data_IF_323896991235
#
_entry.id   IF_323896991235
#
_cell.length_a   1.000
_cell.length_b   1.000
_cell.length_c   1.000
_cell.angle_alpha   90.00
_cell.angle_beta   90.00
_cell.angle_gamma   90.00
#
_symmetry.space_group_name_H-M   'P 1'
#
loop_
_entity.id
_entity.type
_entity.pdbx_description
1 polymer ?
#
# COMPACT_ATOMS: atom_id res chain seq x y z
N UNK A 1 -0.44 37.66 7.74
CA UNK A 1 -0.40 37.12 6.23
C UNK A 1 0.29 36.54 5.86
N UNK A 2 1.49 36.23 6.64
CA UNK A 2 2.45 35.00 5.96
C UNK A 2 2.18 34.07 5.92
N UNK A 3 1.55 33.49 7.19
CA UNK A 3 1.32 32.29 7.48
C UNK A 3 -0.29 31.88 7.07
N UNK A 4 -0.93 33.09 6.29
CA UNK A 4 -2.27 32.35 5.61
C UNK A 4 -1.57 32.06 4.36
N UNK A 5 -1.16 32.62 3.98
CA UNK A 5 -0.47 32.59 2.20
C UNK A 5 0.79 31.22 2.38
N UNK A 6 1.39 30.41 3.89
CA UNK A 6 2.23 29.08 3.76
C UNK A 6 1.05 28.28 3.56
N UNK A 7 0.00 28.32 4.61
CA UNK A 7 -1.46 27.36 4.33
C UNK A 7 -1.80 26.90 2.98
N UNK A 8 -2.01 28.40 2.34
CA UNK A 8 -2.77 28.36 1.23
C UNK A 8 -1.70 27.77 -0.03
N UNK A 9 -0.71 27.83 0.21
CA UNK A 9 0.45 27.55 -0.78
C UNK A 9 0.71 25.75 -0.61
N UNK A 10 0.46 25.08 0.51
CA UNK A 10 0.27 23.59 1.30
C UNK A 10 -0.89 22.85 0.46
N UNK A 11 -1.92 23.73 0.80
CA UNK A 11 -3.28 23.21 0.11
C UNK A 11 -3.33 22.84 -1.60
N UNK A 12 -2.30 23.97 -1.82
CA UNK A 12 -2.41 23.94 -3.45
C UNK A 12 -1.38 23.01 -3.81
N UNK A 13 -0.29 22.43 -3.31
CA UNK A 13 0.64 21.46 -3.45
C UNK A 13 -0.37 20.08 -3.43
N UNK A 14 -0.57 19.57 -2.32
CA UNK A 14 -1.68 18.40 -1.74
C UNK A 14 -2.53 18.57 -3.52
N UNK A 15 -3.85 19.30 -3.44
CA UNK A 15 -4.58 19.31 -4.58
C UNK A 15 -3.76 18.94 -5.83
N UNK A 16 -2.49 20.00 -6.22
CA UNK A 16 -2.09 19.26 -7.54
C UNK A 16 -1.81 17.46 -7.62
N UNK A 17 -1.45 17.34 -6.10
CA UNK A 17 -0.88 15.71 -6.27
C UNK A 17 -2.53 14.93 -6.49
N UNK A 18 -3.37 15.77 -5.36
CA UNK A 18 -4.39 14.60 -5.25
C UNK A 18 -5.14 14.73 -7.17
N UNK A 19 -4.83 15.57 -7.93
CA UNK A 19 -5.14 15.60 -9.35
C UNK A 19 -4.05 14.42 -10.16
N UNK A 20 -2.99 14.43 -9.74
CA UNK A 20 -2.64 13.03 -10.90
C UNK A 20 -2.52 12.13 -9.97
N UNK A 21 -2.99 11.56 -8.52
CA UNK A 21 -3.43 10.94 -8.22
C UNK A 21 -4.55 9.68 -8.91
N UNK A 22 -5.81 11.57 -8.98
CA UNK A 22 -6.79 10.63 -9.55
C UNK A 22 -7.37 10.29 -10.79
N UNK A 23 -5.74 10.52 -11.50
CA UNK A 23 -6.16 10.10 -13.12
C UNK A 23 -5.43 8.59 -12.83
N UNK A 24 -5.18 8.05 -11.72
CA UNK A 24 -4.64 6.87 -11.88
C UNK A 24 -5.43 5.67 -11.29
N UNK A 25 -6.39 6.10 -10.93
CA UNK A 25 -7.42 5.21 -10.08
C UNK A 25 -7.69 4.19 -10.94
N UNK A 26 -8.45 4.60 -11.75
CA UNK A 26 -8.54 3.54 -13.31
C UNK A 26 -7.99 2.53 -13.33
N UNK A 27 -6.18 2.79 -12.79
CA UNK A 27 -5.49 1.74 -12.86
C UNK A 27 -5.00 1.46 -11.38
N UNK A 28 -5.26 1.61 -10.33
CA UNK A 28 -4.71 1.22 -9.06
C UNK A 28 -5.90 1.49 -8.38
N UNK A 29 -6.99 0.93 -8.25
CA UNK A 29 -8.01 0.96 -7.08
C UNK A 29 -7.59 1.81 -5.51
N UNK A 30 -6.72 1.01 -5.06
CA UNK A 30 -6.00 1.47 -3.99
C UNK A 30 -5.78 3.02 -3.82
N UNK A 31 -5.07 3.96 -4.91
CA UNK A 31 -5.12 5.27 -4.87
C UNK A 31 -6.25 5.80 -3.95
N UNK A 32 -7.51 5.24 -4.15
CA UNK A 32 -9.05 5.93 -3.66
C UNK A 32 -8.39 6.33 -2.19
N UNK A 33 -8.20 5.60 -1.61
CA UNK A 33 -7.53 5.47 -0.09
C UNK A 33 -6.35 6.88 0.08
N UNK A 34 -5.72 6.60 -0.62
CA UNK A 34 -4.83 8.27 -0.32
C UNK A 34 -5.48 9.18 -0.60
N UNK A 35 -6.44 9.16 -1.81
CA UNK A 35 -7.00 10.85 -2.37
C UNK A 35 -7.59 11.03 -0.59
N UNK A 36 -8.78 9.90 -0.36
CA UNK A 36 -8.99 10.26 1.17
C UNK A 36 -8.01 10.83 2.40
N UNK A 37 -7.20 10.34 2.28
CA UNK A 37 -6.02 10.66 3.34
C UNK A 37 -5.85 12.27 3.17
N UNK A 38 -5.35 12.69 1.67
CA UNK A 38 -5.03 14.26 1.37
C UNK A 38 -6.17 15.26 1.31
N UNK A 39 -7.37 14.82 1.33
CA UNK A 39 -8.82 15.59 1.79
C UNK A 39 -8.53 15.80 3.13
N UNK A 40 -8.10 14.71 3.96
CA UNK A 40 -8.22 15.04 5.52
C UNK A 40 -7.03 16.23 5.94
N UNK A 41 -6.20 15.48 5.41
CA UNK A 41 -4.67 16.63 5.69
C UNK A 41 -5.00 18.13 5.36
N UNK A 42 -5.87 18.56 4.30
CA UNK A 42 -6.44 19.69 3.53
C UNK A 42 -7.33 20.19 4.79
N UNK A 43 -8.33 19.44 4.79
CA UNK A 43 -9.22 19.67 5.63
C UNK A 43 -8.75 20.46 7.16
N UNK A 44 -7.74 19.66 7.49
CA UNK A 44 -7.09 19.39 8.85
C UNK A 44 -6.12 21.14 8.76
N UNK A 45 -5.26 21.27 7.59
CA UNK A 45 -4.91 22.65 7.77
C UNK A 45 -6.05 23.79 7.49
N UNK A 46 -7.04 23.71 6.92
CA UNK A 46 -7.98 24.77 6.85
C UNK A 46 -8.93 25.08 8.45
N UNK A 47 -9.23 24.38 9.18
CA UNK A 47 -9.96 23.74 10.28
C UNK A 47 -9.60 24.85 11.66
N UNK A 48 -8.19 24.98 11.73
CA UNK A 48 -7.28 25.46 12.81
C UNK A 48 -7.48 25.04 14.25
N UNK A 49 -7.76 23.80 14.38
CA UNK A 49 -8.14 23.16 15.28
C UNK A 49 -6.94 22.24 16.05
N UNK A 50 -7.14 22.08 16.95
CA UNK A 50 -5.67 21.49 17.85
C UNK A 50 -6.24 19.86 17.94
N UNK A 51 -5.61 18.72 17.16
CA UNK A 51 -6.56 17.55 17.29
C UNK A 51 -5.90 16.83 18.33
N UNK A 52 -5.98 16.28 19.04
CA UNK A 52 -5.68 15.41 20.23
C UNK A 52 -5.57 14.09 19.98
N UNK A 53 -5.06 13.00 19.89
CA UNK A 53 -6.21 11.96 19.51
C UNK A 53 -5.20 10.68 20.95
N UNK A 54 -6.07 10.27 21.27
CA UNK A 54 -6.37 8.76 22.35
C UNK A 54 -5.90 7.49 22.00
N UNK A 55 -4.77 7.01 22.76
CA UNK A 55 -4.04 5.64 22.33
C UNK A 55 -4.03 5.08 23.65
N UNK A 56 -4.42 3.75 23.60
CA UNK A 56 -4.18 2.74 24.92
C UNK A 56 -5.01 1.66 24.66
N UNK A 57 -4.94 0.72 25.97
CA UNK A 57 -5.40 -0.40 25.44
C UNK A 57 -7.07 -0.09 25.53
N UNK A 58 -8.10 -1.31 25.32
CA UNK A 58 -9.55 -1.20 25.40
C UNK A 58 -9.60 -1.17 26.64
N UNK A 59 -9.18 -1.37 28.01
CA UNK A 59 -9.82 -1.45 29.30
C UNK A 59 -9.17 -0.14 30.02
N UNK A 60 -7.64 0.06 29.83
CA UNK A 60 -7.17 1.64 30.16
C UNK A 60 -7.34 2.79 30.66
N UNK A 61 -9.26 2.83 30.26
CA UNK A 61 -10.00 3.92 30.33
C UNK A 61 -9.73 5.30 30.04
N UNK A 62 -9.57 5.31 28.36
CA UNK A 62 -9.68 6.28 27.14
C UNK A 62 -10.63 7.19 27.69
N UNK A 63 -12.01 6.49 27.03
CA UNK A 63 -12.98 7.60 26.96
C UNK A 63 -13.49 8.15 28.44
N UNK A 64 -12.82 7.43 29.10
CA UNK A 64 -12.99 7.90 30.64
C UNK A 64 -12.31 9.29 31.17
N UNK A 65 -11.19 9.50 30.60
CA UNK A 65 -10.22 10.11 29.96
C UNK A 65 -10.44 11.36 29.86
N UNK A 66 -11.21 11.40 28.35
CA UNK A 66 -12.06 12.20 27.66
C UNK A 66 -13.36 13.08 28.54
N UNK A 67 -14.02 12.33 29.11
CA UNK A 67 -14.91 12.51 29.66
C UNK A 67 -15.00 12.87 31.06
N UNK A 68 -13.59 13.32 31.75
CA UNK A 68 -12.77 14.23 32.35
C UNK A 68 -12.16 15.28 32.08
N UNK A 69 -11.97 15.05 31.04
CA UNK A 69 -11.17 16.60 30.53
C UNK A 69 -12.28 17.27 29.85
N UNK A 70 -13.23 16.68 29.57
CA UNK A 70 -15.11 17.71 28.87
C UNK A 70 -15.63 17.72 30.44
N UNK A 71 -15.66 17.19 31.45
CA UNK A 71 -16.21 17.34 32.40
C UNK A 71 -17.43 17.23 32.51
N UNK A 72 -18.46 16.49 31.26
CA UNK A 72 -19.56 15.86 31.00
C UNK A 72 -19.63 14.75 30.27
N UNK A 73 -20.68 13.61 30.65
CA UNK A 73 -21.10 12.40 29.45
C UNK A 73 -21.59 13.06 28.55
N UNK A 74 -20.63 12.62 27.01
CA UNK A 74 -21.70 12.79 25.65
C UNK A 74 -22.90 11.25 25.73
N UNK A 75 -23.87 11.70 24.76
CA UNK A 75 -24.34 10.36 24.62
C UNK A 75 -24.00 9.60 23.79
N UNK A 76 -22.68 9.42 23.15
CA UNK A 76 -21.96 8.83 22.52
C UNK A 76 -21.06 7.70 23.10
N UNK A 77 -20.81 8.07 24.23
CA UNK A 77 -19.61 7.42 25.36
C UNK A 77 -19.80 6.46 25.77
N UNK A 78 -19.32 5.56 25.38
CA UNK A 78 -19.59 3.89 25.88
C UNK A 78 -18.41 3.56 26.60
N UNK A 79 -18.63 3.71 28.35
CA UNK A 79 -17.63 3.85 29.21
C UNK A 79 -18.12 2.42 29.57
N UNK A 80 -18.77 1.59 29.51
CA UNK A 80 -18.93 0.37 30.33
C UNK A 80 -18.21 -0.83 29.81
N UNK A 81 -17.96 -1.52 30.83
CA UNK A 81 -16.50 -2.99 30.49
C UNK A 81 -17.36 -3.59 29.51
N UNK A 82 -18.49 -3.76 28.96
CA UNK A 82 -19.18 -4.65 28.53
C UNK A 82 -19.73 -4.74 27.02
N UNK A 83 -19.58 -3.23 26.61
CA UNK A 83 -19.61 -2.45 25.10
C UNK A 83 -18.21 -1.56 24.87
N UNK A 84 -17.48 -2.68 23.81
CA UNK A 84 -16.32 -2.01 23.61
C UNK A 84 -16.52 -0.41 22.53
N UNK A 85 -15.91 0.66 22.35
CA UNK A 85 -16.15 1.74 21.95
C UNK A 85 -15.17 1.43 20.63
N UNK A 86 -15.63 0.56 19.58
CA UNK A 86 -15.60 -0.16 18.23
C UNK A 86 -15.43 0.99 17.64
N UNK A 87 -15.86 2.29 17.58
CA UNK A 87 -15.88 3.31 16.82
C UNK A 87 -15.26 4.48 17.59
N UNK A 88 -14.83 5.33 15.99
CA UNK A 88 -14.07 6.93 16.46
C UNK A 88 -14.95 7.55 16.62
N UNK A 89 -14.75 8.53 17.88
CA UNK A 89 -15.32 9.53 18.60
C UNK A 89 -14.72 10.71 18.48
N UNK A 90 -15.39 11.89 17.83
CA UNK A 90 -14.96 13.32 17.65
C UNK A 90 -15.38 14.22 18.76
N UNK A 91 -14.43 14.74 19.85
CA UNK A 91 -15.01 15.63 20.57
C UNK A 91 -14.33 16.85 20.58
N UNK A 92 -15.24 17.85 20.98
CA UNK A 92 -15.09 19.17 21.06
C UNK A 92 -15.42 20.01 22.25
N UNK A 93 -14.05 20.03 23.75
CA UNK A 93 -14.13 20.71 24.38
C UNK A 93 -14.45 22.11 24.55
N UNK A 94 -15.71 22.94 25.24
CA UNK A 94 -15.84 24.08 25.21
C UNK A 94 -14.76 24.93 26.03
N UNK A 95 -13.85 24.16 26.89
CA UNK A 95 -13.31 24.72 27.99
C UNK A 95 -12.43 25.14 27.55
N UNK A 96 -11.61 24.39 26.91
CA UNK A 96 -10.36 24.50 26.74
C UNK A 96 -9.67 25.78 25.74
N UNK A 97 -8.42 26.73 26.61
CA UNK A 97 -8.67 27.81 25.64
C UNK A 97 -8.10 28.10 24.07
N UNK A 98 -8.12 27.12 23.42
CA UNK A 98 -8.48 27.27 21.85
C UNK A 98 -9.06 26.06 21.35
N UNK A 99 -9.81 26.09 20.16
CA UNK A 99 -10.56 24.79 19.39
C UNK A 99 -9.44 23.67 19.22
N UNK A 100 -10.03 23.11 20.63
CA UNK A 100 -9.40 21.56 20.77
C UNK A 100 -10.47 20.49 19.52
N UNK A 101 -9.95 19.78 18.99
CA UNK A 101 -10.45 17.95 18.98
C UNK A 101 -9.68 16.89 19.24
N UNK A 102 -10.77 16.24 19.82
CA UNK A 102 -10.11 15.03 20.76
C UNK A 102 -10.97 13.97 20.20
N UNK A 103 -10.00 13.13 19.81
CA UNK A 103 -10.19 11.74 18.54
C UNK A 103 -10.06 11.07 19.72
N UNK A 104 -11.30 10.25 20.26
CA UNK A 104 -11.18 8.54 20.94
C UNK A 104 -10.95 7.48 20.20
N UNK A 105 -10.42 7.05 20.14
CA UNK A 105 -9.80 5.84 18.93
C UNK A 105 -9.84 4.50 19.79
N UNK A 106 -10.75 3.58 18.80
CA UNK A 106 -10.73 2.11 19.83
C UNK A 106 -9.36 1.28 20.28
N UNK A 107 -9.35 0.72 20.84
CA UNK A 107 -8.35 0.00 21.25
C UNK A 107 -7.30 -0.48 20.47
N UNK A 108 -6.07 0.11 20.77
CA UNK A 108 -5.16 -0.75 19.57
C UNK A 108 -4.85 -1.90 19.13
N UNK A 109 -5.65 -2.68 19.79
CA UNK A 109 -5.68 -3.90 18.97
C UNK A 109 -7.17 -4.89 19.09
N UNK A 110 -7.72 -3.91 18.81
CA UNK A 110 -9.00 -4.95 17.94
C UNK A 110 -9.03 -5.34 16.92
N UNK A 111 -9.10 -6.68 16.86
CA UNK A 111 -8.72 -7.60 15.43
C UNK A 111 -9.97 -7.79 14.59
N UNK A 112 -11.18 -6.53 14.67
CA UNK A 112 -12.14 -6.48 14.34
C UNK A 112 -12.05 -5.34 12.72
N UNK A 113 -12.91 -6.00 11.79
CA UNK A 113 -13.03 -5.23 10.37
C UNK A 113 -14.00 -4.20 10.29
N UNK A 114 -13.87 -3.58 10.35
CA UNK A 114 -14.97 -2.45 9.59
C UNK A 114 -15.28 -2.17 8.08
N UNK A 115 -16.92 -2.41 7.80
CA UNK A 115 -17.01 -2.52 6.45
C UNK A 115 -16.89 -0.78 6.34
N UNK A 116 -16.40 0.20 5.46
CA UNK A 116 -16.80 1.60 5.43
C UNK A 116 -16.57 1.77 3.71
N UNK A 117 -17.62 1.90 2.70
CA UNK A 117 -17.68 2.15 1.58
C UNK A 117 -17.80 1.18 1.10
N UNK A 118 -17.95 0.00 1.65
CA UNK A 118 -17.98 -1.50 0.59
C UNK A 118 -16.96 -1.99 1.22
N UNK A 119 -15.71 -1.61 1.49
CA UNK A 119 -14.59 -2.09 1.98
C UNK A 119 -14.02 -2.36 2.96
N UNK A 120 -13.30 -3.47 3.26
CA UNK A 120 -13.37 -4.31 4.92
C UNK A 120 -12.07 -3.28 5.25
N UNK A 121 -11.94 -2.28 5.98
CA UNK A 121 -10.52 -1.48 6.43
C UNK A 121 -10.54 -2.24 8.08
N UNK A 122 -8.99 -2.47 7.88
CA UNK A 122 -8.70 -2.87 9.29
C UNK A 122 -8.55 -1.65 10.28
N UNK A 123 -8.93 -1.48 11.49
CA UNK A 123 -9.12 -0.75 12.67
C UNK A 123 -7.72 -0.16 12.83
N UNK A 124 -6.59 -0.83 12.78
CA UNK A 124 -5.31 -0.14 12.48
C UNK A 124 -4.80 1.12 11.76
N UNK A 125 -5.50 0.68 10.05
CA UNK A 125 -5.35 1.72 9.11
C UNK A 125 -6.13 2.84 9.54
N UNK A 126 -7.23 3.17 10.63
CA UNK A 126 -7.80 4.22 10.60
C UNK A 126 -7.13 4.96 12.11
N UNK A 127 -6.98 3.69 13.26
CA UNK A 127 -5.70 4.74 13.79
C UNK A 127 -5.11 5.24 13.39
N UNK A 128 -3.82 4.74 12.42
CA UNK A 128 -2.55 5.15 11.74
C UNK A 128 -2.94 6.40 11.40
N UNK A 129 -4.10 6.83 10.28
CA UNK A 129 -4.36 8.18 10.27
C UNK A 129 -4.88 9.22 10.87
N UNK A 130 -5.47 8.67 12.25
CA UNK A 130 -5.35 9.96 13.45
C UNK A 130 -4.00 10.18 13.78
N UNK A 131 -3.18 9.23 14.12
CA UNK A 131 -2.10 9.94 14.63
C UNK A 131 -0.84 10.03 13.78
N UNK A 132 -1.28 10.29 12.41
CA UNK A 132 0.16 10.78 11.47
C UNK A 132 -0.63 12.23 11.58
N UNK A 133 -2.27 12.68 11.70
CA UNK A 133 -3.01 14.15 11.77
C UNK A 133 -2.92 14.63 13.01
N UNK A 134 -2.55 13.58 13.89
CA UNK A 134 -1.93 14.41 15.62
C UNK A 134 -1.64 15.72 15.97
N UNK A 135 -1.95 16.79 16.55
CA UNK A 135 -1.07 17.49 16.89
C UNK A 135 -0.20 17.01 18.32
N UNK A 136 -1.22 16.98 19.25
CA UNK A 136 -0.93 15.94 20.41
C UNK A 136 -1.68 14.13 20.41
N UNK A 137 -0.34 13.62 20.83
CA UNK A 137 -0.86 12.04 21.26
C UNK A 137 -0.92 12.28 22.68
N UNK A 138 -1.91 11.56 23.16
CA UNK A 138 -2.20 11.08 25.01
C UNK A 138 -2.21 9.72 24.58
N UNK A 139 -1.29 9.27 25.16
CA UNK A 139 -1.22 7.39 25.35
C UNK A 139 -1.36 7.03 26.64
N UNK A 140 -2.84 5.96 27.13
CA UNK A 140 -3.70 6.14 28.45
C UNK A 140 -2.81 4.60 28.44
N UNK A 141 -2.52 4.28 29.81
CA UNK A 141 -2.19 3.41 30.35
C UNK A 141 -2.55 3.07 31.14
N UNK A 142 -2.51 1.51 31.80
CA UNK A 142 -3.25 1.18 33.75
C UNK A 142 -1.56 1.15 34.58
N UNK A 143 -1.95 1.81 35.88
CA UNK A 143 -1.29 2.03 36.98
C UNK A 143 -0.60 0.41 37.37
N UNK A 144 -1.19 -0.16 36.88
CA UNK A 144 -0.51 -1.87 37.20
C UNK A 144 0.10 -2.60 36.24
N UNK A 145 -0.15 -2.29 34.91
CA UNK A 145 0.72 -2.60 34.08
C UNK A 145 0.62 -1.39 32.82
N UNK A 146 1.87 -0.51 32.97
CA UNK A 146 1.72 0.75 32.45
C UNK A 146 2.13 0.24 31.01
N UNK A 147 2.69 -0.43 30.55
CA UNK A 147 3.10 -0.75 29.35
C UNK A 147 3.40 -2.18 28.49
N UNK A 148 2.34 -2.14 27.70
CA UNK A 148 2.20 -3.47 26.99
C UNK A 148 3.52 -3.65 26.10
N UNK A 149 3.88 -5.11 26.13
CA UNK A 149 4.68 -5.19 24.86
C UNK A 149 3.97 -5.03 23.46
N UNK A 150 3.09 -5.68 23.32
CA UNK A 150 2.22 -5.28 22.24
C UNK A 150 2.23 -3.83 21.76
N UNK A 151 2.06 -2.85 22.55
CA UNK A 151 1.81 -1.54 22.01
C UNK A 151 3.35 -0.55 21.99
N UNK A 152 4.53 -1.52 22.29
CA UNK A 152 5.93 -1.17 21.86
C UNK A 152 6.30 -0.71 20.54
N UNK A 153 6.15 -1.29 19.57
CA UNK A 153 5.64 -1.21 17.80
C UNK A 153 5.74 0.20 17.40
N UNK A 154 4.07 0.56 17.95
CA UNK A 154 3.26 1.62 17.61
C UNK A 154 3.79 2.69 18.18
N UNK A 155 4.21 2.64 19.72
CA UNK A 155 4.92 3.74 20.21
C UNK A 155 6.15 3.64 20.03
N UNK A 156 7.09 3.01 19.11
CA UNK A 156 8.35 3.47 18.13
C UNK A 156 7.67 4.27 17.25
N UNK A 157 6.72 3.90 16.38
CA UNK A 157 6.18 4.71 14.92
C UNK A 157 5.76 6.03 15.73
N UNK A 158 4.84 6.00 16.89
CA UNK A 158 4.73 7.50 16.74
C UNK A 158 5.96 8.31 17.30
N UNK A 159 6.95 7.66 18.14
CA UNK A 159 8.03 8.62 18.71
C UNK A 159 9.17 8.79 17.31
N UNK A 160 9.40 7.67 16.74
CA UNK A 160 10.57 7.63 15.71
C UNK A 160 10.15 7.79 14.04
N UNK A 161 8.86 7.29 14.09
CA UNK A 161 8.10 7.49 12.61
C UNK A 161 7.92 8.82 12.31
N UNK A 162 6.91 9.04 13.42
CA UNK A 162 5.86 10.58 13.15
C UNK A 162 6.60 11.52 14.13
N UNK A 163 7.88 11.15 14.90
CA UNK A 163 8.59 12.38 15.70
C UNK A 163 7.63 13.00 16.51
N UNK A 164 7.05 12.30 17.29
CA UNK A 164 5.62 12.99 18.20
C UNK A 164 6.17 12.96 19.70
N UNK A 165 7.42 12.61 20.17
CA UNK A 165 8.29 12.58 21.53
C UNK A 165 7.44 13.87 22.41
N UNK A 166 8.13 14.77 21.52
CA UNK A 166 7.95 16.03 22.00
C UNK A 166 6.31 16.53 22.54
N UNK A 167 5.11 15.98 22.00
CA UNK A 167 3.90 16.35 21.47
C UNK A 167 3.25 14.51 22.17
N UNK A 168 3.71 14.21 22.90
CA UNK A 168 3.39 12.62 23.16
C UNK A 168 3.04 12.63 25.09
N UNK A 169 1.64 12.54 25.74
CA UNK A 169 1.66 12.70 27.15
C UNK A 169 1.52 10.89 27.29
N UNK A 170 2.07 11.23 28.58
CA UNK A 170 1.46 9.59 28.75
C UNK A 170 0.84 9.84 30.06
N UNK A 171 -0.20 9.37 30.20
CA UNK A 171 -1.15 9.41 30.93
C UNK A 171 -1.23 7.74 31.87
N UNK A 172 -0.56 7.78 33.17
CA UNK A 172 -0.78 6.90 33.99
C UNK A 172 -2.36 6.69 34.41
N UNK A 173 -3.47 5.93 34.34
CA UNK A 173 -4.63 6.01 34.70
C UNK A 173 -4.94 5.02 36.01
N UNK A 174 -5.74 5.22 36.63
CA UNK A 174 -6.10 3.94 37.83
C UNK A 174 -5.18 3.43 38.91
N UNK A 175 -4.58 5.18 39.31
CA UNK A 175 -3.98 5.28 40.24
C UNK A 175 -4.10 4.57 41.68
N UNK A 176 -5.61 4.70 41.90
CA UNK A 176 -6.50 4.16 43.08
C UNK A 176 -6.91 2.94 42.70
N UNK A 177 -6.37 1.69 41.46
CA UNK A 177 -6.26 0.52 41.71
C UNK A 177 -5.23 -0.14 41.78
N UNK A 178 -3.85 0.79 41.98
CA UNK A 178 -2.56 0.60 42.35
C UNK A 178 -2.08 0.79 43.71
N UNK A 179 -3.47 1.00 44.62
CA UNK A 179 -3.58 0.92 45.82
C UNK A 179 -2.64 2.53 46.50
N UNK A 180 -2.73 3.40 45.59
CA UNK A 180 -2.65 5.03 46.12
C UNK A 180 -3.63 5.48 46.82
N UNK A 181 -3.24 6.40 47.93
CA UNK A 181 -4.75 7.39 48.41
C UNK A 181 -4.70 8.53 47.60
N UNK A 182 -5.60 8.93 46.79
CA UNK A 182 -5.85 10.09 45.57
C UNK A 182 -6.21 11.05 46.51
N UNK A 183 -6.29 11.16 47.84
CA UNK A 183 -6.64 12.74 48.84
C UNK A 183 -5.43 12.73 49.43
N UNK A 184 -4.26 11.88 49.96
CA UNK A 184 -3.34 11.87 50.52
C UNK A 184 -2.08 12.57 49.42
N UNK A 185 -2.13 13.67 49.08
CA UNK A 185 -0.77 14.52 48.75
C UNK A 185 0.87 13.69 48.54
N UNK A 186 1.01 13.33 49.85
CA UNK A 186 2.38 12.85 49.83
C UNK A 186 2.30 11.34 49.34
N UNK A 187 1.27 10.37 49.56
CA UNK A 187 1.27 8.97 49.10
C UNK A 187 1.08 8.79 47.78
N UNK A 188 0.25 9.54 46.89
CA UNK A 188 0.15 10.09 45.61
C UNK A 188 0.84 10.93 45.06
N UNK A 189 2.24 11.66 45.93
CA UNK A 189 3.65 11.88 44.55
C UNK A 189 4.34 10.99 44.75
N UNK A 190 4.40 10.01 45.81
CA UNK A 190 5.27 9.25 46.10
C UNK A 190 4.77 7.86 45.05
N UNK A 191 3.39 7.72 45.20
CA UNK A 191 2.92 6.73 44.14
C UNK A 191 3.49 7.25 42.68
N UNK A 192 3.01 8.22 42.23
CA UNK A 192 3.30 9.16 40.73
C UNK A 192 4.63 8.98 40.63
N UNK A 193 5.56 9.54 41.50
CA UNK A 193 6.98 9.26 41.34
C UNK A 193 7.63 7.89 40.80
N UNK A 194 7.44 6.57 41.84
CA UNK A 194 7.46 5.26 41.35
C UNK A 194 6.94 5.27 39.81
N UNK A 195 5.40 5.31 39.58
CA UNK A 195 5.63 4.91 38.30
C UNK A 195 5.84 5.68 37.15
N UNK A 196 5.57 6.96 37.19
CA UNK A 196 6.76 7.34 35.88
C UNK A 196 7.90 7.26 35.75
N UNK A 197 8.33 6.74 36.90
CA UNK A 197 9.91 6.29 36.73
C UNK A 197 10.03 4.92 36.08
N UNK A 198 8.85 3.33 36.43
CA UNK A 198 8.63 2.67 36.06
C UNK A 198 8.35 3.36 34.26
N UNK A 199 7.96 4.06 33.99
CA UNK A 199 7.20 4.01 32.29
C UNK A 199 8.32 4.45 31.79
N UNK A 200 9.04 5.80 32.32
CA UNK A 200 10.15 5.99 31.42
C UNK A 200 11.51 4.84 31.07
N UNK A 201 11.81 4.25 32.05
CA UNK A 201 12.69 3.09 32.47
C UNK A 201 12.30 2.26 31.24
N UNK A 202 10.83 1.77 30.93
CA UNK A 202 10.25 0.81 30.27
C UNK A 202 10.25 1.40 28.95
N UNK A 203 9.90 2.89 28.58
CA UNK A 203 10.54 3.47 27.20
C UNK A 203 11.87 3.34 26.60
N UNK A 204 12.82 3.96 27.65
CA UNK A 204 14.02 3.72 27.30
C UNK A 204 14.69 2.26 27.12
N UNK A 205 14.44 1.51 27.91
CA UNK A 205 14.70 0.04 26.84
C UNK A 205 13.89 -0.41 25.97
N UNK A 206 13.25 -0.06 26.07
CA UNK A 206 12.40 -0.31 24.32
C UNK A 206 12.28 0.11 23.30
N UNK A 207 12.36 1.31 23.57
CA UNK A 207 12.56 2.90 22.44
C UNK A 207 13.89 3.05 22.16
N UNK A 208 14.91 2.94 23.39
CA UNK A 208 16.55 3.18 23.12
C UNK A 208 16.33 4.82 23.15
N UNK A 209 15.82 5.45 24.09
CA UNK A 209 15.77 6.47 24.50
C UNK A 209 16.74 7.41 24.81
N UNK A 210 17.08 8.72 24.35
CA UNK A 210 18.50 8.94 25.11
C UNK A 210 17.98 10.08 26.56
N UNK A 211 19.03 10.24 27.27
CA UNK A 211 18.72 11.12 28.37
C UNK A 211 18.61 11.89 28.48
N UNK A 212 18.53 13.06 27.09
CA UNK A 212 17.40 14.63 26.77
C UNK A 212 16.44 14.02 26.24
N UNK A 213 16.16 13.02 25.71
CA UNK A 213 14.61 12.74 25.35
C UNK A 213 13.73 12.66 26.58
N UNK A 214 14.07 11.43 27.31
CA UNK A 214 13.74 11.34 28.81
C UNK A 214 13.12 12.16 29.86
N UNK A 215 14.08 13.16 29.59
CA UNK A 215 13.55 14.68 30.45
C UNK A 215 12.17 15.53 29.77
N UNK A 216 12.23 15.12 28.21
CA UNK A 216 11.24 15.68 27.51
C UNK A 216 9.98 15.10 27.32
N UNK A 217 10.07 13.79 28.02
CA UNK A 217 8.66 13.07 28.39
C UNK A 217 7.70 13.90 29.42
N UNK A 218 6.76 14.01 28.82
CA UNK A 218 5.49 14.34 29.40
C UNK A 218 4.53 13.04 29.90
N UNK A 219 5.05 12.76 31.60
CA UNK A 219 4.10 11.85 32.26
C UNK A 219 3.26 12.14 33.10
N UNK A 220 1.89 11.80 33.43
CA UNK A 220 0.92 12.39 34.05
C UNK A 220 0.27 11.43 34.82
N UNK A 221 0.00 11.67 36.30
CA UNK A 221 -1.07 10.40 37.09
C UNK A 221 -1.98 10.73 37.22
N UNK A 222 -3.33 10.00 36.30
CA UNK A 222 -4.73 10.14 37.24
C UNK A 222 -5.11 8.93 38.14
N UNK A 223 -6.43 9.25 38.40
CA UNK A 223 -7.41 8.23 38.37
C UNK A 223 -9.12 9.07 37.45
N UNK A 224 -9.16 8.58 36.09
CA UNK A 224 -10.18 9.15 35.84
C UNK A 224 -11.55 9.04 36.18
N UNK A 225 -12.06 7.90 36.80
CA UNK A 225 -13.35 7.08 37.16
C UNK A 225 -12.45 6.80 38.97
N UNK A 226 -12.27 7.64 40.36
CA UNK A 226 -12.37 7.32 40.92
C UNK A 226 -12.71 5.89 41.83
N UNK A 227 -12.19 5.05 42.16
CA UNK A 227 -12.72 3.90 42.61
C UNK A 227 -13.82 3.22 41.95
N UNK A 228 -14.05 3.21 40.86
CA UNK A 228 -15.09 2.73 39.49
C UNK A 228 -16.12 3.24 39.87
N UNK A 229 -16.25 4.63 40.91
CA UNK A 229 -18.13 4.54 41.39
C UNK A 229 -18.87 5.53 39.83
N UNK A 230 -18.15 5.52 38.69
CA UNK A 230 -18.59 5.62 37.66
C UNK A 230 -18.98 7.35 37.24
N UNK A 231 -18.53 7.89 36.11
CA UNK A 231 -18.40 9.46 35.91
C UNK A 231 -19.83 10.23 35.96
N UNK A 232 -20.93 9.65 35.69
CA UNK A 232 -22.43 10.34 35.94
C UNK A 232 -22.39 10.38 37.81
N UNK A 233 -22.01 9.47 39.10
CA UNK A 233 -21.55 10.19 40.13
C UNK A 233 -20.88 11.14 40.46
N UNK A 234 -19.97 10.93 39.69
CA UNK A 234 -18.74 12.52 40.24
C UNK A 234 -18.84 13.04 39.75
N UNK A 235 -19.46 13.90 38.14
CA UNK A 235 -19.72 14.93 37.46
C UNK A 235 -21.28 15.57 38.43
N UNK A 236 -21.36 15.01 39.57
CA UNK A 236 -22.66 15.48 40.25
C UNK A 236 -21.95 16.08 41.48
N UNK A 237 -20.46 15.90 41.81
CA UNK A 237 -19.78 16.71 42.41
C UNK A 237 -18.04 16.57 42.28
N UNK A 238 -18.36 17.65 40.99
CA UNK A 238 -17.39 17.88 40.41
C UNK A 238 -16.17 18.31 41.28
N UNK A 239 -15.97 19.26 42.51
CA UNK A 239 -15.18 19.37 43.32
C UNK A 239 -14.37 18.64 43.80
N UNK A 240 -15.05 17.47 44.69
CA UNK A 240 -14.67 16.11 44.62
C UNK A 240 -13.89 15.33 43.63
N UNK A 241 -14.56 15.18 42.50
CA UNK A 241 -14.28 14.80 41.39
C UNK A 241 -12.76 15.34 41.37
N UNK A 242 -12.36 16.25 40.97
CA UNK A 242 -11.17 17.00 40.74
C UNK A 242 -10.03 17.04 41.81
N UNK A 243 -10.50 16.95 43.06
CA UNK A 243 -9.60 16.16 44.27
C UNK A 243 -9.03 15.34 44.15
N UNK A 244 -9.72 14.28 43.63
CA UNK A 244 -9.33 12.84 43.28
C UNK A 244 -8.59 12.09 41.91
N UNK A 245 -9.21 12.74 41.02
CA UNK A 245 -8.93 12.46 39.78
C UNK A 245 -7.85 13.06 39.42
N UNK A 246 -7.52 13.52 39.89
CA UNK A 246 -6.06 14.58 39.06
C UNK A 246 -6.35 15.03 38.21
N UNK A 247 -7.37 14.70 37.22
CA UNK A 247 -7.91 15.54 35.34
C UNK A 247 -7.25 16.91 35.13
N UNK A 248 -7.09 18.09 36.48
CA UNK A 248 -6.45 18.84 36.23
C UNK A 248 -4.89 19.10 35.71
N UNK A 249 -4.60 18.23 36.51
CA UNK A 249 -2.73 17.85 36.32
C UNK A 249 -2.71 17.72 34.80
N UNK A 250 -3.59 16.61 34.00
CA UNK A 250 -3.82 16.33 32.50
C UNK A 250 -4.03 17.75 32.21
N UNK A 251 -5.02 18.27 32.07
CA UNK A 251 -5.23 19.78 31.32
C UNK A 251 -4.11 20.57 31.92
N UNK A 252 -3.75 20.89 32.30
CA UNK A 252 -2.28 21.55 32.96
C UNK A 252 -0.99 21.16 32.22
N UNK A 253 -0.94 19.52 31.57
CA UNK A 253 0.28 19.41 31.19
C UNK A 253 -0.29 19.10 29.60
N UNK A 254 -1.33 19.19 29.16
CA UNK A 254 -1.96 19.44 28.24
C UNK A 254 -1.62 20.70 27.29
N UNK A 255 -2.18 22.05 28.32
CA UNK A 255 -1.88 23.49 27.72
C UNK A 255 -0.35 23.80 28.07
N UNK A 256 0.43 23.03 28.96
CA UNK A 256 1.84 23.28 28.95
C UNK A 256 2.56 23.00 27.37
N UNK A 257 2.30 21.72 27.07
CA UNK A 257 2.86 20.87 25.85
C UNK A 257 2.23 22.21 24.44
N UNK A 258 0.68 22.61 24.29
CA UNK A 258 0.23 23.94 23.45
C UNK A 258 1.09 25.25 24.02
N UNK A 259 1.49 25.11 25.12
CA UNK A 259 1.66 27.13 25.52
C UNK A 259 3.27 26.99 24.68
N UNK A 260 4.33 25.46 25.26
CA UNK A 260 5.27 25.39 24.57
C UNK A 260 6.07 25.65 23.38
N UNK A 261 4.79 24.43 23.05
CA UNK A 261 4.82 24.36 20.98
C UNK A 261 4.15 25.85 20.21
N UNK A 262 5.27 26.24 19.44
CA UNK A 262 3.97 27.29 19.18
C UNK A 262 3.06 26.49 18.32
N UNK A 263 2.04 27.01 18.07
CA UNK A 263 0.66 26.40 17.42
C UNK A 263 1.08 26.22 15.86
N UNK A 264 1.61 26.91 15.38
CA UNK A 264 1.92 27.20 13.66
C UNK A 264 3.43 26.27 13.64
N UNK A 265 4.08 25.82 14.70
CA UNK A 265 5.27 24.71 14.58
C UNK A 265 4.37 23.05 14.89
N UNK A 266 3.13 22.94 15.88
CA UNK A 266 2.65 21.66 15.91
C UNK A 266 1.74 21.70 14.70
N UNK A 267 0.86 22.71 13.71
CA UNK A 267 0.50 22.29 12.82
C UNK A 267 1.35 21.57 11.22
N UNK A 268 2.72 22.73 11.78
CA UNK A 268 3.59 21.77 10.13
C UNK A 268 4.23 20.70 10.67
N UNK A 269 4.43 20.32 11.96
CA UNK A 269 4.96 19.31 12.22
C UNK A 269 4.02 17.98 12.17
N UNK A 270 2.90 18.27 12.45
CA UNK A 270 1.69 17.48 11.49
C UNK A 270 1.44 17.14 10.16
N UNK A 271 1.52 18.24 9.67
CA UNK A 271 1.52 18.06 7.99
C UNK A 271 2.12 17.36 7.55
N UNK A 272 3.69 17.94 8.21
CA UNK A 272 5.09 16.73 7.42
C UNK A 272 4.94 15.56 7.69
N UNK A 273 4.81 15.39 9.06
CA UNK A 273 4.30 14.06 9.10
C UNK A 273 3.20 12.84 8.50
N UNK A 274 2.22 13.64 8.44
CA UNK A 274 1.08 13.64 7.71
C UNK A 274 1.47 13.33 6.06
N UNK A 275 2.22 13.71 4.91
CA UNK A 275 2.42 14.19 4.33
C UNK A 275 3.74 12.86 3.98
N UNK A 276 4.74 12.97 4.84
CA UNK A 276 5.51 11.71 5.05
C UNK A 276 4.92 10.20 5.09
N UNK A 277 3.85 9.92 5.33
CA UNK A 277 3.24 8.78 5.53
C UNK A 277 2.39 8.38 4.17
N UNK A 278 1.76 9.53 3.93
CA UNK A 278 1.26 9.38 2.47
C UNK A 278 1.80 8.80 1.20
N UNK A 279 3.13 9.88 0.96
CA UNK A 279 4.36 9.97 0.31
C UNK A 279 5.21 8.52 0.35
N UNK A 280 5.41 7.74 1.50
CA UNK A 280 5.86 6.75 2.03
C UNK A 280 5.42 5.23 1.65
N UNK A 281 3.72 5.25 2.10
CA UNK A 281 2.99 4.52 1.73
C UNK A 281 3.07 4.05 0.10
N UNK A 282 2.52 5.39 -1.01
CA UNK A 282 2.15 5.81 -1.78
C UNK A 282 2.94 5.00 -2.95
N UNK A 283 5.10 5.74 -2.65
CA UNK A 283 5.44 4.92 -3.14
C UNK A 283 6.03 3.11 -2.90
N UNK A 284 5.90 3.00 -1.66
CA UNK A 284 5.55 1.45 -1.67
C UNK A 284 4.77 0.64 -2.58
N UNK A 285 3.17 1.28 -2.65
CA UNK A 285 2.17 0.84 -3.12
C UNK A 285 2.81 0.69 -4.95
N UNK A 286 3.36 2.24 -5.69
CA UNK A 286 3.89 2.03 -6.72
C UNK A 286 4.82 0.98 -6.98
N UNK A 287 5.75 0.57 -6.12
CA UNK A 287 6.48 -0.06 -6.30
C UNK A 287 6.29 -1.31 -6.60
N UNK A 288 5.37 -1.79 -5.53
CA UNK A 288 4.84 -3.42 -5.58
C UNK A 288 3.94 -3.86 -6.93
N UNK A 289 3.17 -2.23 -7.67
CA UNK A 289 2.71 -2.74 -8.23
C UNK A 289 3.54 -2.67 -9.71
N UNK A 290 4.32 -1.45 -9.65
CA UNK A 290 5.25 -1.69 -11.37
C UNK A 290 6.74 -2.34 -11.50
N UNK A 291 7.07 -3.06 -9.91
CA UNK A 291 8.23 -3.65 -10.37
C UNK A 291 7.78 -5.12 -11.01
N UNK A 292 6.28 -5.77 -10.73
CA UNK A 292 5.84 -6.85 -11.62
C UNK A 292 6.13 -6.63 -13.03
N UNK A 293 5.14 -5.57 -13.71
CA UNK A 293 4.82 -4.99 -14.90
C UNK A 293 6.42 -4.76 -15.50
N UNK A 294 7.26 -4.33 -15.12
CA UNK A 294 8.50 -3.67 -15.24
C UNK A 294 9.46 -4.98 -15.76
N UNK A 295 9.07 -6.06 -14.92
CA UNK A 295 9.58 -7.00 -15.30
C UNK A 295 8.85 -8.25 -17.04
N UNK A 296 7.80 -8.11 -16.67
CA UNK A 296 7.02 -8.61 -17.96
C UNK A 296 6.91 -7.46 -19.31
N UNK A 297 7.29 -6.85 -19.44
CA UNK A 297 8.07 -5.69 -19.93
C UNK A 297 9.18 -6.15 -20.68
N UNK A 298 10.08 -6.45 -19.92
CA UNK A 298 11.61 -6.86 -20.26
C UNK A 298 11.23 -8.05 -20.97
N UNK A 299 10.45 -8.81 -20.58
CA UNK A 299 10.02 -10.40 -20.89
C UNK A 299 9.94 -10.51 -22.32
N UNK A 300 8.50 -9.37 -22.45
CA UNK A 300 7.85 -9.15 -23.81
C UNK A 300 8.88 -8.84 -24.79
N UNK A 301 10.12 -7.50 -24.40
CA UNK A 301 10.74 -6.74 -25.43
C UNK A 301 12.05 -8.16 -25.89
N UNK A 302 12.34 -9.01 -24.96
CA UNK A 302 13.20 -10.11 -25.13
C UNK A 302 12.45 -11.11 -25.91
N UNK A 303 11.68 -11.61 -25.93
CA UNK A 303 10.88 -12.29 -26.76
C UNK A 303 10.18 -11.50 -28.36
N UNK A 304 10.23 -10.42 -28.61
CA UNK A 304 10.25 -9.84 -29.26
C UNK A 304 11.34 -10.46 -30.14
N UNK A 305 12.56 -9.63 -29.58
CA UNK A 305 14.13 -9.69 -30.08
C UNK A 305 14.39 -11.32 -30.99
N UNK A 306 13.61 -12.38 -30.20
CA UNK A 306 13.82 -13.68 -30.55
C UNK A 306 13.05 -13.81 -31.61
N UNK A 307 11.78 -13.28 -31.53
CA UNK A 307 10.95 -13.35 -33.16
C UNK A 307 11.43 -12.77 -34.20
N UNK A 308 11.98 -11.59 -33.78
CA UNK A 308 12.48 -10.98 -34.88
C UNK A 308 13.43 -11.36 -35.54
N UNK A 309 14.75 -12.57 -35.14
CA UNK A 309 15.97 -13.11 -35.06
C UNK A 309 15.01 -14.60 -35.83
N UNK A 310 13.89 -15.58 -35.67
CA UNK A 310 13.18 -16.31 -36.02
C UNK A 310 12.90 -16.08 -37.71
N UNK A 311 12.32 -15.17 -37.68
CA UNK A 311 11.84 -14.41 -38.98
C UNK A 311 12.51 -13.81 -39.73
N UNK A 312 14.19 -13.85 -39.55
CA UNK A 312 15.09 -13.41 -40.35
C UNK A 312 15.49 -14.76 -40.93
N UNK A 313 15.83 -15.86 -39.79
CA UNK A 313 16.37 -17.24 -40.31
C UNK A 313 15.23 -18.04 -40.96
N UNK A 314 13.74 -17.79 -40.90
CA UNK A 314 12.83 -18.16 -42.00
C UNK A 314 12.95 -18.03 -43.28
N UNK A 315 13.13 -16.41 -42.81
CA UNK A 315 13.59 -15.79 -44.62
C UNK A 315 15.06 -16.20 -45.31
N UNK A 316 15.50 -16.69 -44.65
CA UNK A 316 16.70 -16.71 -44.74
C UNK A 316 17.02 -18.84 -45.48
N UNK A 317 15.90 -19.29 -44.91
CA UNK A 317 15.91 -20.51 -45.69
C UNK A 317 14.87 -20.97 -46.66
N UNK A 318 14.08 -20.06 -46.59
CA UNK A 318 12.82 -19.60 -47.85
C UNK A 318 14.34 -19.11 -49.10
N UNK A 319 14.82 -18.25 -48.88
CA UNK A 319 15.51 -18.18 -50.03
C UNK A 319 16.96 -19.42 -50.85
N UNK A 320 17.48 -20.15 -49.51
CA UNK A 320 18.21 -21.31 -49.53
C UNK A 320 17.41 -22.76 -50.77
N UNK A 321 15.96 -22.81 -50.35
CA UNK A 321 15.48 -23.63 -50.80
C UNK A 321 15.05 -23.25 -52.08
N UNK A 322 14.73 -21.64 -52.59
CA UNK A 322 14.19 -21.51 -54.18
C UNK A 322 15.37 -21.53 -54.78
N UNK A 323 16.55 -21.43 -54.24
CA UNK A 323 18.14 -21.81 -54.89
C UNK A 323 18.38 -23.09 -55.54
N UNK A 324 17.65 -23.95 -54.26
CA UNK A 324 17.50 -25.30 -54.62
C UNK A 324 16.67 -26.02 -55.51
N UNK A 325 15.68 -25.67 -55.26
CA UNK A 325 14.35 -25.54 -56.30
C UNK A 325 14.71 -25.29 -57.63
N UNK A 326 15.68 -24.28 -57.78
CA UNK A 326 16.14 -23.96 -59.13
C UNK A 326 17.27 -24.22 -59.70
N UNK A 327 18.35 -24.92 -58.73
CA UNK A 327 19.45 -25.50 -59.70
C UNK A 327 18.58 -27.44 -59.69
N UNK A 328 17.93 -27.59 -58.77
CA UNK A 328 17.75 -29.13 -58.73
C UNK A 328 16.66 -28.91 -60.34
N UNK A 329 16.34 -27.67 -60.92
CA UNK A 329 15.22 -28.22 -62.07
C UNK A 329 16.40 -28.08 -63.38
N UNK A 330 17.23 -26.77 -63.23
CA UNK A 330 18.42 -26.81 -64.09
C UNK A 330 18.82 -27.75 -64.01
N UNK A 331 19.34 -29.11 -63.51
CA UNK A 331 19.89 -29.91 -63.60
C UNK A 331 19.02 -31.20 -63.95
N UNK A 332 17.69 -31.13 -63.51
CA UNK A 332 16.99 -31.70 -64.42
C UNK A 332 16.61 -31.45 -66.15
N UNK A 333 16.62 -30.42 -66.04
CA UNK A 333 16.58 -29.64 -67.61
C UNK A 333 17.85 -30.36 -68.79
N UNK A 334 19.13 -30.59 -67.90
CA UNK A 334 20.37 -30.64 -68.63
C UNK A 334 20.57 -31.85 -68.54
N UNK A 335 19.94 -33.30 -67.73
CA UNK A 335 19.84 -34.28 -68.03
C UNK A 335 19.56 -34.64 -69.06
N UNK A 336 17.67 -34.12 -69.72
CA UNK A 336 16.93 -34.19 -70.21
C UNK A 336 17.73 -34.04 -71.69
N UNK A 337 18.16 -32.76 -72.23
CA UNK A 337 18.94 -32.65 -72.82
C UNK A 337 20.20 -33.30 -73.31
N UNK A 338 20.74 -33.93 -72.35
CA UNK A 338 22.09 -34.74 -72.70
C UNK A 338 21.56 -36.15 -72.95
N UNK A 339 20.30 -37.02 -72.48
CA UNK A 339 19.71 -37.70 -72.87
C UNK A 339 19.12 -38.15 -74.32
N UNK A 340 18.57 -36.74 -74.64
CA UNK A 340 17.85 -36.46 -75.87
C UNK A 340 19.30 -36.17 -77.31
N UNK A 341 20.13 -35.68 -76.49
CA UNK A 341 21.50 -35.71 -77.88
C UNK A 341 22.36 -36.75 -77.43
N UNK A 342 22.59 -37.71 -76.62
CA UNK A 342 23.27 -39.12 -76.94
C UNK A 342 22.19 -40.46 -77.60
N UNK A 343 20.70 -39.76 -78.07
CA UNK A 343 20.09 -41.05 -78.15
C UNK A 343 20.49 -41.31 -80.11
N UNK A 344 20.28 -42.66 -80.31
CA UNK A 344 20.13 -43.15 -81.28
C UNK A 344 18.70 -43.06 -81.76
N UNK A 345 18.48 -43.42 -83.55
CA UNK A 345 17.65 -43.05 -83.71
C UNK A 345 16.75 -44.73 -83.30
N UNK A 346 16.96 -45.23 -82.93
CA UNK A 346 16.31 -46.40 -82.19
C UNK A 346 15.89 -46.20 -81.16
N UNK A 347 17.17 -45.48 -79.72
CA UNK A 347 16.06 -45.10 -78.56
C UNK A 347 15.69 -44.18 -78.27
N UNK A 348 15.70 -42.90 -79.32
CA UNK A 348 15.05 -41.34 -79.38
C UNK A 348 13.55 -41.56 -78.46
N UNK A 349 12.26 -42.52 -79.51
CA UNK A 349 11.46 -42.44 -79.17
C UNK A 349 10.81 -43.10 -77.42
N UNK A 350 11.85 -44.07 -77.19
CA UNK A 350 11.65 -44.07 -75.69
C UNK A 350 12.18 -43.40 -74.73
N UNK A 351 12.86 -42.56 -74.67
CA UNK A 351 13.63 -41.37 -74.11
C UNK A 351 12.71 -40.37 -74.22
N UNK A 352 12.15 -40.17 -75.29
CA UNK A 352 10.69 -38.95 -75.26
C UNK A 352 10.09 -39.40 -74.61
N UNK A 353 9.25 -40.80 -74.82
CA UNK A 353 8.22 -41.27 -74.09
C UNK A 353 8.52 -41.20 -72.24
N UNK A 354 10.05 -41.70 -72.05
CA UNK A 354 10.40 -41.85 -70.70
C UNK A 354 10.54 -40.41 -69.59
N UNK A 355 10.79 -39.80 -70.63
CA UNK A 355 10.99 -38.11 -69.73
C UNK A 355 10.52 -36.94 -70.07
N UNK A 356 9.83 -37.26 -71.41
CA UNK A 356 9.09 -35.79 -72.00
C UNK A 356 7.26 -36.31 -71.94
N UNK A 357 7.05 -37.49 -72.38
CA UNK A 357 5.80 -38.12 -72.75
C UNK A 357 5.21 -37.56 -73.94
N UNK A 358 4.81 -38.62 -75.11
CA UNK A 358 4.16 -38.71 -76.18
C UNK A 358 3.48 -39.72 -76.24
N UNK A 359 2.29 -39.25 -76.67
CA UNK A 359 0.67 -39.57 -77.00
C UNK A 359 0.41 -39.66 -78.50
N UNK A 360 -0.09 -40.42 -78.58
CA UNK A 360 -0.51 -40.63 -80.64
C UNK A 360 0.50 -39.69 -80.85
N UNK A 361 1.98 -40.38 -81.10
CA UNK A 361 2.91 -39.57 -81.95
C UNK A 361 3.21 -38.50 -81.88
N UNK A 362 2.77 -37.63 -80.69
CA UNK A 362 3.22 -36.05 -80.77
C UNK A 362 3.45 -36.23 -79.42
N UNK A 363 4.24 -34.76 -78.72
CA UNK A 363 5.07 -34.54 -78.23
C UNK A 363 3.64 -34.10 -77.09
N UNK A 364 3.49 -34.85 -75.94
CA UNK A 364 2.72 -33.90 -74.78
C UNK A 364 3.52 -33.08 -73.70
N UNK A 365 4.55 -33.37 -73.25
CA UNK A 365 5.25 -33.10 -72.26
C UNK A 365 4.73 -33.49 -70.74
N UNK A 366 3.53 -34.51 -70.75
CA UNK A 366 2.59 -34.60 -69.11
C UNK A 366 3.81 -35.67 -68.21
N UNK A 367 4.67 -36.12 -68.90
CA UNK A 367 5.48 -36.86 -67.70
C UNK A 367 6.84 -35.75 -67.17
N UNK A 368 7.19 -34.56 -68.24
CA UNK A 368 8.03 -33.32 -67.77
C UNK A 368 7.27 -32.73 -66.80
N UNK A 369 5.86 -32.92 -67.21
CA UNK A 369 5.05 -31.95 -66.21
C UNK A 369 4.85 -32.43 -64.75
N UNK A 370 4.39 -33.42 -64.80
CA UNK A 370 4.56 -34.27 -63.69
C UNK A 370 5.78 -34.65 -62.18
N UNK A 371 6.74 -35.02 -63.34
CA UNK A 371 7.83 -35.04 -62.67
C UNK A 371 8.44 -33.63 -61.83
N UNK A 372 7.76 -32.07 -62.51
CA UNK A 372 8.20 -31.12 -61.99
C UNK A 372 7.48 -30.87 -61.43
N UNK A 373 5.98 -31.21 -61.20
CA UNK A 373 4.91 -31.23 -60.21
C UNK A 373 5.62 -31.71 -58.79
N UNK A 374 5.86 -32.93 -58.78
CA UNK A 374 6.37 -34.06 -57.96
C UNK A 374 7.62 -33.41 -56.94
N UNK A 375 8.51 -32.62 -57.64
CA UNK A 375 9.38 -31.94 -57.63
C UNK A 375 8.83 -30.46 -56.46
N UNK A 376 7.98 -29.88 -56.86
CA UNK A 376 7.99 -29.22 -56.23
C UNK A 376 7.14 -29.36 -55.10
N UNK A 377 5.67 -30.03 -54.93
CA UNK A 377 5.20 -30.34 -53.90
C UNK A 377 5.95 -30.84 -52.93
N UNK A 378 6.95 -32.04 -53.22
CA UNK A 378 7.96 -32.31 -52.21
C UNK A 378 8.71 -30.95 -51.41
N UNK A 379 9.28 -30.06 -52.04
CA UNK A 379 9.66 -28.66 -51.76
C UNK A 379 8.62 -28.00 -50.47
N UNK A 380 7.58 -27.74 -51.37
CA UNK A 380 6.47 -27.04 -50.89
C UNK A 380 5.94 -27.69 -49.02
N UNK A 381 5.69 -29.18 -49.10
CA UNK A 381 5.38 -29.70 -48.02
C UNK A 381 6.33 -29.94 -47.01
N UNK A 382 8.12 -30.02 -47.39
CA UNK A 382 8.81 -29.21 -46.17
C UNK A 382 8.94 -27.82 -45.34
N UNK A 383 8.66 -27.25 -46.35
CA UNK A 383 8.43 -25.42 -45.98
C UNK A 383 7.47 -25.31 -45.01
N UNK A 384 5.94 -26.03 -45.45
CA UNK A 384 5.10 -25.90 -45.11
C UNK A 384 4.59 -26.59 -43.53
N UNK A 385 5.03 -27.35 -43.48
CA UNK A 385 5.67 -28.41 -42.08
C UNK A 385 6.17 -27.29 -41.05
N UNK A 386 7.48 -26.87 -41.57
CA UNK A 386 8.55 -26.28 -40.87
C UNK A 386 7.83 -24.87 -40.14
N UNK A 387 6.97 -24.00 -41.58
CA UNK A 387 6.14 -22.73 -41.03
C UNK A 387 4.93 -23.31 -39.80
N UNK A 388 4.22 -24.41 -40.49
CA UNK A 388 3.17 -24.68 -39.37
C UNK A 388 3.42 -25.31 -37.86
N UNK A 389 4.98 -25.48 -38.15
CA UNK A 389 5.30 -25.66 -36.39
C UNK A 389 5.61 -24.45 -35.58
N UNK A 390 5.90 -23.49 -36.25
CA UNK A 390 6.39 -22.47 -36.17
C UNK A 390 5.22 -21.77 -35.41
N UNK A 391 4.69 -21.46 -36.29
CA UNK A 391 2.95 -20.75 -35.90
C UNK A 391 2.11 -21.53 -34.89
N UNK A 392 1.91 -23.04 -34.83
CA UNK A 392 2.02 -23.62 -33.46
C UNK A 392 2.56 -23.32 -32.21
N UNK A 393 3.68 -23.71 -32.25
CA UNK A 393 4.21 -22.75 -31.08
C UNK A 393 4.00 -21.20 -31.06
N UNK A 394 4.22 -20.45 -31.35
CA UNK A 394 3.53 -19.28 -31.34
C UNK A 394 2.16 -18.66 -30.85
N UNK A 395 1.60 -19.80 -31.59
CA UNK A 395 -0.10 -19.80 -30.61
C UNK A 395 -0.29 -20.22 -29.47
N UNK A 396 0.75 -21.38 -28.83
CA UNK A 396 0.55 -21.51 -28.06
C UNK A 396 1.20 -20.52 -26.72
N UNK A 397 2.23 -20.01 -26.99
CA UNK A 397 3.12 -18.98 -26.08
C UNK A 397 1.83 -17.74 -25.74
N UNK A 398 1.12 -17.21 -27.00
CA UNK A 398 0.26 -16.04 -26.79
C UNK A 398 -0.63 -16.47 -25.94
N UNK A 399 -1.44 -17.93 -26.11
CA UNK A 399 -2.16 -18.43 -25.23
C UNK A 399 -1.87 -18.54 -23.64
N UNK A 400 -1.13 -18.55 -23.41
CA UNK A 400 -0.19 -18.67 -22.02
C UNK A 400 -0.22 -17.13 -22.09
N UNK A 401 0.49 -16.18 -22.65
CA UNK A 401 0.94 -14.70 -22.30
C UNK A 401 -0.53 -14.31 -22.01
N UNK A 402 -1.55 -14.77 -22.91
CA UNK A 402 -2.98 -13.81 -22.39
C UNK A 402 -4.06 -14.64 -21.25
N UNK A 403 -3.48 -15.66 -20.80
CA UNK A 403 -4.01 -16.64 -19.34
C UNK A 403 -2.97 -15.64 -18.16
N UNK A 404 -1.91 -14.99 -18.30
CA UNK A 404 -0.87 -14.60 -17.43
C UNK A 404 -1.28 -13.33 -17.56
N UNK A 405 -2.24 -12.42 -18.73
CA UNK A 405 -2.55 -11.07 -18.23
C UNK A 405 -3.62 -11.19 -17.95
N UNK A 406 -4.91 -12.19 -17.75
CA UNK A 406 -5.84 -12.42 -17.53
C UNK A 406 -5.59 -12.77 -15.43
N UNK A 407 -4.97 -13.35 -15.10
CA UNK A 407 -4.39 -13.64 -13.99
C UNK A 407 -3.95 -12.48 -13.46
N UNK A 408 -3.34 -11.07 -13.83
CA UNK A 408 -2.90 -9.90 -13.65
C UNK A 408 -4.13 -9.23 -13.32
N UNK A 409 -4.75 -9.01 -14.23
CA UNK A 409 -6.08 -8.98 -14.37
C UNK A 409 -7.10 -8.96 -12.91
N UNK A 410 -7.23 -10.38 -12.83
CA UNK A 410 -7.97 -10.80 -11.61
C UNK A 410 -7.49 -10.65 -10.28
N UNK A 411 -6.01 -10.67 -10.07
CA UNK A 411 -5.72 -10.20 -9.09
C UNK A 411 -5.61 -9.07 -8.31
N UNK A 412 -6.20 -7.87 -9.36
CA UNK A 412 -6.33 -6.69 -9.25
C UNK A 412 -4.91 -5.80 -9.09
N UNK A 413 -4.23 -6.16 -10.13
CA UNK A 413 -3.08 -5.50 -10.55
C UNK A 413 -3.21 -4.91 -11.75
#
# INVERSE_FOLDING_TARGET
MEVFNIKSKKAEKLKALKGILSEGVGMMPELKSYLNKIDSIINTLNDGEISIVLLGSFSDGKTSVVAGLLGRLEENMKIDNDESSDELTIYRPKDLKKGFKIVDTPGLFGTKHKEIDGENVKFSSITEKYISEAHIIIYVCDAVVPLKDSHVEILRRVMRTYHKLDNTIFVINKMDEAGYDLLDPEDFARGSEIKKNNIISRLRDRLNLTPDEEKRLHVVCIAADPKGKGLSHWFNKMDSYYERSHIKDLRNCINQVVDNADVDSLAESSYQTSVEDVVNNLSQAIDKTSKPIGKEITKIQERRGELEEDQKQLKNELILSKNELRDSLNTLKNDIIRDINGASLDTIGEILQSQIGVENEKVTFYVFKDNVNSFIERCCETNTNAVNSNILLLQEEFSRQNEMVDKLVATGI
#
